data_IF_221823977773
#
_entry.id   IF_221823977773
#
_cell.length_a   1.000
_cell.length_b   1.000
_cell.length_c   1.000
_cell.angle_alpha   90.00
_cell.angle_beta   90.00
_cell.angle_gamma   90.00
#
_symmetry.space_group_name_H-M   'P 1'
#
loop_
_entity.id
_entity.type
_entity.pdbx_description
1 polymer ?
#
# COMPACT_ATOMS: atom_id res chain seq x y z
N UNK A 1 -14.86 6.44 -13.68
CA UNK A 1 -13.61 6.93 -13.34
C UNK A 1 -13.01 6.58 -12.27
N UNK A 2 -11.58 5.75 -12.27
CA UNK A 2 -10.85 5.06 -11.71
C UNK A 2 -10.16 6.27 -10.50
N UNK A 3 -10.18 5.90 -9.53
CA UNK A 3 -9.36 6.68 -8.28
C UNK A 3 -8.60 5.85 -7.69
N UNK A 4 -8.19 6.34 -6.53
CA UNK A 4 -6.85 5.62 -5.45
C UNK A 4 -7.93 4.83 -4.62
N UNK A 5 -9.26 5.43 -4.25
CA UNK A 5 -10.44 4.87 -3.48
C UNK A 5 -11.06 2.85 -4.61
N UNK A 6 -10.50 3.05 -5.45
CA UNK A 6 -10.97 1.97 -6.48
C UNK A 6 -10.05 0.73 -5.78
N UNK A 7 -8.53 1.23 -5.20
CA UNK A 7 -7.71 -0.07 -4.69
C UNK A 7 -7.59 0.01 -3.57
N UNK A 8 -8.81 -0.86 -2.98
CA UNK A 8 -8.35 -0.84 -1.27
C UNK A 8 -7.99 -1.74 -1.26
N UNK A 9 -6.98 -2.10 -0.22
CA UNK A 9 -6.73 -3.40 0.28
C UNK A 9 -7.81 -4.33 0.99
N UNK A 10 -7.61 -5.59 0.98
CA UNK A 10 -8.56 -6.15 1.87
C UNK A 10 -7.79 -7.39 3.13
N UNK A 11 -8.32 -7.48 4.25
CA UNK A 11 -7.39 -8.36 4.83
C UNK A 11 -7.89 -8.26 6.21
N UNK A 12 -7.54 -8.82 7.48
CA UNK A 12 -7.92 -7.91 8.97
C UNK A 12 -6.64 -7.34 10.03
N UNK A 13 -7.24 -6.92 10.57
CA UNK A 13 -6.23 -6.33 11.73
C UNK A 13 -6.08 -7.65 12.87
N UNK A 14 -4.98 -7.47 13.24
CA UNK A 14 -4.30 -9.07 13.90
C UNK A 14 -4.26 -8.32 15.21
N UNK A 15 -3.73 -6.87 15.37
CA UNK A 15 -3.33 -6.45 16.85
C UNK A 15 -3.44 -5.07 16.58
N UNK A 16 -3.99 -4.28 18.02
CA UNK A 16 -3.64 -3.05 17.98
C UNK A 16 -2.96 -2.72 19.24
N UNK A 17 -2.23 -1.24 18.72
CA UNK A 17 -1.62 -0.52 19.55
C UNK A 17 -1.84 0.85 19.79
N UNK A 18 -1.13 1.55 20.50
CA UNK A 18 -1.69 2.70 20.73
C UNK A 18 -2.19 3.40 19.27
N UNK A 19 -0.74 3.41 18.01
CA UNK A 19 -0.71 4.72 17.28
C UNK A 19 -0.29 3.83 16.10
N UNK A 20 -0.69 2.33 16.33
CA UNK A 20 -0.33 1.39 14.71
C UNK A 20 -1.07 0.30 15.13
N UNK A 21 -1.32 -0.46 14.21
CA UNK A 21 -2.14 -1.80 14.06
C UNK A 21 -1.28 -2.73 13.28
N UNK A 22 -1.37 -3.78 13.58
CA UNK A 22 -0.82 -5.05 12.55
C UNK A 22 -1.81 -5.82 11.79
N UNK A 23 -1.31 -5.54 10.25
CA UNK A 23 -2.72 -5.74 9.24
C UNK A 23 -2.33 -6.91 8.73
N UNK A 24 -2.65 -8.33 8.61
CA UNK A 24 -2.95 -9.25 7.53
C UNK A 24 -3.80 -9.33 6.23
N UNK A 25 -3.03 -8.99 5.01
CA UNK A 25 -3.50 -8.76 3.96
C UNK A 25 -4.42 -10.43 3.52
N UNK A 26 -5.20 -10.30 2.68
CA UNK A 26 -5.84 -11.43 2.87
C UNK A 26 -4.99 -12.48 1.94
N UNK A 27 -4.94 -13.61 2.01
CA UNK A 27 -4.56 -14.95 1.56
C UNK A 27 -2.84 -14.44 1.33
N UNK A 28 -2.42 -14.11 2.69
CA UNK A 28 -0.71 -14.00 2.68
C UNK A 28 -0.73 -14.38 4.01
N UNK A 29 0.83 -14.34 4.11
CA UNK A 29 1.66 -14.40 5.32
C UNK A 29 2.06 -13.15 6.01
N UNK A 30 1.70 -12.05 5.49
CA UNK A 30 2.08 -10.59 5.53
C UNK A 30 1.46 -10.10 7.09
N UNK A 31 2.77 -9.84 8.20
CA UNK A 31 1.77 -8.94 9.17
C UNK A 31 2.64 -7.35 9.13
N UNK A 32 1.63 -6.89 8.58
CA UNK A 32 2.52 -4.91 8.76
C UNK A 32 1.98 -4.32 9.30
N UNK A 33 2.81 -3.59 10.35
CA UNK A 33 2.81 -2.86 11.05
C UNK A 33 2.63 -1.31 10.52
N UNK A 34 1.40 -0.37 10.74
CA UNK A 34 0.90 0.32 10.02
C UNK A 34 0.40 1.45 11.11
N UNK A 35 0.32 2.68 10.84
CA UNK A 35 0.03 3.54 11.57
C UNK A 35 -1.12 4.09 10.80
N UNK A 36 -1.76 4.56 12.39
CA UNK A 36 -3.04 4.68 12.64
C UNK A 36 -3.09 6.31 13.38
N UNK A 37 -4.20 7.53 13.09
CA UNK A 37 -4.14 8.57 13.93
C UNK A 37 -4.99 8.43 15.24
N UNK A 38 -4.10 8.30 15.97
CA UNK A 38 -4.66 7.82 17.50
C UNK A 38 -5.09 6.01 17.05
N UNK A 39 -5.49 5.66 18.50
CA UNK A 39 -5.42 4.84 18.62
C UNK A 39 -6.79 3.76 17.86
N UNK A 40 -6.54 2.74 17.23
CA UNK A 40 -7.70 1.86 16.32
C UNK A 40 -8.44 1.41 16.99
N UNK A 41 -10.06 1.51 16.78
CA UNK A 41 -10.87 0.73 17.49
C UNK A 41 -12.22 0.48 16.51
N UNK A 42 -11.78 -0.16 15.41
CA UNK A 42 -12.72 -0.71 14.13
C UNK A 42 -12.27 -2.07 14.97
N UNK A 43 -12.86 -2.88 13.79
CA UNK A 43 -13.04 -4.10 14.02
C UNK A 43 -11.89 -4.65 13.69
N UNK A 44 -11.59 -5.80 14.83
CA UNK A 44 -10.65 -6.63 14.53
C UNK A 44 -10.82 -8.19 14.47
N UNK A 45 -9.42 -8.86 13.88
CA UNK A 45 -10.17 -10.27 13.31
C UNK A 45 -11.42 -10.79 12.42
N UNK A 46 -11.80 -9.99 11.69
CA UNK A 46 -12.34 -9.56 10.84
C UNK A 46 -12.78 -9.28 9.42
N UNK A 47 -12.77 -9.65 8.05
CA UNK A 47 -12.16 -9.16 7.02
C UNK A 47 -12.53 -7.05 7.08
N UNK A 48 -11.97 -6.44 6.50
CA UNK A 48 -12.20 -5.30 6.38
C UNK A 48 -11.20 -5.00 5.01
N UNK A 49 -11.71 -3.75 4.40
CA UNK A 49 -11.16 -2.46 3.67
C UNK A 49 -10.35 -1.66 3.98
N UNK A 50 -9.58 -1.66 3.74
CA UNK A 50 -8.66 -0.27 4.04
C UNK A 50 -7.50 -0.02 3.20
N UNK A 51 -7.05 1.34 3.05
CA UNK A 51 -6.00 2.27 2.36
C UNK A 51 -4.99 1.85 2.99
N UNK A 52 -4.30 1.47 2.43
CA UNK A 52 -2.59 1.81 2.96
C UNK A 52 -1.37 2.56 1.92
N UNK A 53 -1.19 3.73 2.69
CA UNK A 53 -0.27 4.76 2.00
C UNK A 53 1.11 4.62 2.31
N UNK A 54 2.58 5.26 1.68
CA UNK A 54 3.38 5.29 2.29
C UNK A 54 4.14 6.23 1.24
N UNK A 55 5.11 7.19 1.60
CA UNK A 55 5.85 8.03 0.84
C UNK A 55 6.81 7.20 0.37
N UNK A 56 7.42 7.29 -1.24
CA UNK A 56 8.19 6.97 -1.33
C UNK A 56 9.63 7.14 -1.22
N UNK A 57 10.94 7.05 -1.42
CA UNK A 57 11.93 6.77 -0.79
C UNK A 57 12.87 6.81 -2.29
N UNK A 58 12.60 6.08 -3.05
CA UNK A 58 13.24 5.14 -4.39
C UNK A 58 12.21 4.49 -4.95
N UNK A 59 11.91 5.10 -6.28
CA UNK A 59 11.51 4.36 -7.31
C UNK A 59 11.96 3.64 -8.35
N UNK A 60 12.46 2.13 -8.86
CA UNK A 60 12.69 1.73 -10.34
C UNK A 60 11.57 1.10 -10.67
N UNK A 61 11.60 0.99 -11.99
CA UNK A 61 10.99 -0.05 -12.91
C UNK A 61 12.21 -1.61 -13.22
N UNK A 62 11.54 -2.81 -12.79
CA UNK A 62 12.40 -3.67 -13.06
C UNK A 62 11.74 -4.38 -14.04
N UNK A 63 12.51 -5.76 -15.01
CA UNK A 63 11.89 -6.12 -16.10
C UNK A 63 11.46 -7.22 -15.97
N UNK A 64 11.28 -8.01 -14.05
CA UNK A 64 10.61 -8.96 -14.15
C UNK A 64 11.18 -8.77 -12.72
N UNK A 65 10.14 -10.64 -12.26
CA UNK A 65 9.94 -10.91 -10.82
C UNK A 65 8.84 -10.58 -10.26
N UNK A 66 8.68 -11.44 -8.98
CA UNK A 66 7.34 -11.31 -8.24
C UNK A 66 7.16 -10.05 -7.77
N UNK A 67 5.67 -10.15 -6.98
CA UNK A 67 5.42 -9.11 -6.60
C UNK A 67 5.46 -9.46 -4.92
N UNK A 68 6.24 -8.69 -4.20
CA UNK A 68 6.38 -8.75 -2.73
C UNK A 68 6.51 -7.69 -2.10
N UNK A 69 6.22 -8.21 -0.45
CA UNK A 69 6.48 -6.81 0.44
C UNK A 69 7.67 -7.41 1.63
N UNK A 70 8.63 -6.13 1.77
CA UNK A 70 9.95 -6.54 2.64
C UNK A 70 9.52 -5.94 3.91
N UNK A 71 9.95 -5.97 4.69
CA UNK A 71 9.92 -7.65 5.70
C UNK A 71 8.38 -8.30 5.42
N UNK A 72 8.38 -9.64 6.08
CA UNK A 72 7.20 -9.84 6.24
C UNK A 72 6.97 -9.65 7.50
N UNK A 73 7.28 -9.43 8.30
CA UNK A 73 6.64 -8.88 9.69
C UNK A 73 7.53 -7.59 9.81
N UNK A 74 6.59 -6.46 10.26
CA UNK A 74 6.68 -5.39 10.46
C UNK A 74 6.23 -3.99 9.56
N UNK A 75 7.23 -3.26 9.59
CA UNK A 75 6.87 -2.04 8.87
C UNK A 75 7.16 -2.19 7.61
N UNK A 76 6.56 -1.78 6.66
CA UNK A 76 7.03 -2.32 4.93
C UNK A 76 8.11 -1.15 4.84
N UNK A 77 8.89 -1.67 4.31
CA UNK A 77 10.30 -1.44 3.59
C UNK A 77 10.79 -1.00 1.65
N UNK A 78 10.23 -2.15 1.50
CA UNK A 78 10.35 -2.24 0.07
C UNK A 78 8.73 -2.74 -0.50
N UNK A 79 8.77 -2.54 -1.20
CA UNK A 79 7.30 -3.13 -2.11
C UNK A 79 7.59 -3.00 -3.73
N UNK A 80 7.63 -4.17 -3.95
CA UNK A 80 7.33 -4.77 -5.51
C UNK A 80 6.39 -5.05 -6.20
N UNK A 81 5.95 -4.73 -7.39
CA UNK A 81 4.42 -4.85 -7.81
C UNK A 81 4.33 -4.30 -8.86
N UNK A 82 3.42 -4.84 -9.50
CA UNK A 82 2.49 -4.05 -10.76
C UNK A 82 1.62 -2.85 -10.52
N UNK A 83 2.28 -1.27 -11.18
CA UNK A 83 1.09 -0.53 -11.36
C UNK A 83 0.36 -0.43 -11.69
N UNK A 84 -0.85 0.08 -10.87
CA UNK A 84 -2.34 -0.52 -11.38
C UNK A 84 -2.70 0.61 -11.92
N UNK A 85 -2.37 2.07 -11.32
CA UNK A 85 -3.16 3.49 -11.50
C UNK A 85 -1.54 4.41 -10.97
N UNK A 86 -1.47 5.38 -11.83
CA UNK A 86 -0.69 6.52 -12.10
C UNK A 86 -2.14 7.95 -11.93
N UNK A 87 -1.57 8.77 -11.17
CA UNK A 87 -1.82 10.02 -10.99
C UNK A 87 -0.86 11.18 -10.21
N UNK A 88 -1.38 12.40 -10.45
CA UNK A 88 -0.47 13.35 -10.34
C UNK A 88 0.14 13.11 -8.36
N UNK A 89 1.52 12.64 -8.74
CA UNK A 89 1.77 12.76 -7.18
C UNK A 89 1.48 11.24 -6.42
N UNK A 90 0.92 10.08 -7.18
CA UNK A 90 0.70 9.12 -6.32
C UNK A 90 0.45 7.98 -7.74
N UNK A 91 1.04 6.65 -7.11
CA UNK A 91 0.84 5.45 -7.90
C UNK A 91 -0.25 4.42 -7.14
N UNK A 92 -0.50 3.70 -7.52
CA UNK A 92 -1.16 2.43 -6.90
C UNK A 92 -0.11 0.87 -7.64
N UNK A 93 0.35 0.51 -6.81
CA UNK A 93 0.75 -0.96 -6.81
C UNK A 93 0.12 -2.18 -5.89
N UNK A 94 0.09 -3.22 -7.10
CA UNK A 94 -0.29 -4.46 -6.34
C UNK A 94 0.69 -5.33 -6.20
N UNK A 95 1.16 -5.43 -4.95
CA UNK A 95 2.22 -6.33 -4.65
C UNK A 95 2.01 -6.86 -2.46
N UNK A 96 1.18 -8.05 -3.19
CA UNK A 96 0.66 -8.84 -2.66
C UNK A 96 -1.06 -8.10 -2.11
N UNK A 97 -1.01 -7.04 -1.89
CA UNK A 97 -1.67 -6.07 -1.79
C UNK A 97 -1.89 -4.39 -2.36
N UNK A 98 -2.97 -3.82 -3.03
CA UNK A 98 -2.78 -2.28 -3.51
C UNK A 98 -2.11 -1.89 -1.94
N UNK A 99 -1.08 -0.97 -3.00
CA UNK A 99 -0.78 0.15 -1.80
C UNK A 99 -0.89 1.52 -2.89
N UNK A 100 -1.30 2.56 -2.03
CA UNK A 100 -0.60 3.68 -2.68
C UNK A 100 0.37 4.58 -1.78
N UNK A 101 1.24 4.74 -3.04
CA UNK A 101 2.75 5.38 -3.12
C UNK A 101 2.65 6.75 -3.46
N UNK A 102 2.88 7.27 -2.37
CA UNK A 102 2.94 8.89 -2.37
C UNK A 102 4.35 9.32 -2.78
N UNK A 103 4.71 9.88 -4.25
CA UNK A 103 5.56 10.59 -4.97
C UNK A 103 5.70 11.87 -4.29
N UNK A 104 6.75 12.42 -3.55
CA UNK A 104 7.50 13.39 -2.70
C UNK A 104 7.63 14.19 -4.32
N UNK A 105 8.10 13.86 -5.28
CA UNK A 105 8.47 15.14 -6.20
C UNK A 105 7.85 14.13 -7.49
N UNK A 106 7.76 14.55 -8.96
CA UNK A 106 7.36 14.70 -9.88
C UNK A 106 8.50 13.79 -10.53
N UNK A 107 9.92 13.85 -10.33
CA UNK A 107 11.42 13.15 -10.62
C UNK A 107 10.98 11.26 -10.28
N UNK A 108 10.08 11.13 -9.35
CA UNK A 108 9.91 10.26 -9.01
C UNK A 108 8.57 9.05 -9.96
N UNK A 109 8.00 9.53 -10.87
CA UNK A 109 7.50 9.40 -11.68
C UNK A 109 7.82 8.73 -12.88
N UNK A 110 9.31 9.13 -12.79
CA UNK A 110 10.31 8.69 -14.15
C UNK A 110 11.51 7.94 -13.94
N UNK A 111 11.50 6.92 -14.52
CA UNK A 111 12.56 5.82 -14.54
C UNK A 111 13.10 6.21 -15.64
N UNK A 112 14.89 6.75 -15.02
CA UNK A 112 16.34 7.43 -15.79
C UNK A 112 16.48 6.77 -17.06
N UNK A 113 15.69 5.06 -16.88
CA UNK A 113 16.57 4.41 -17.93
C UNK A 113 14.84 4.15 -18.98
N UNK A 114 13.67 4.17 -18.20
CA UNK A 114 13.07 3.47 -19.04
C UNK A 114 11.35 4.73 -19.42
N UNK A 115 12.41 5.71 -18.72
CA UNK A 115 10.92 7.17 -19.20
C UNK A 115 9.77 6.92 -18.39
N UNK A 116 8.71 7.43 -18.18
CA UNK A 116 7.56 7.58 -17.79
C UNK A 116 6.91 6.46 -17.00
N UNK A 117 6.58 6.45 -15.76
CA UNK A 117 6.16 4.98 -15.17
C UNK A 117 4.71 4.88 -15.78
N UNK A 118 4.03 3.89 -16.27
CA UNK A 118 2.66 3.91 -16.59
C UNK A 118 2.18 2.25 -15.55
N UNK A 119 0.79 2.24 -16.23
CA UNK A 119 0.15 0.93 -15.63
C UNK A 119 0.93 -0.05 -16.27
N UNK A 120 1.05 -1.15 -15.42
CA UNK A 120 1.32 -2.42 -15.95
C UNK A 120 2.98 -2.31 -15.90
N UNK A 121 3.46 -1.66 -15.58
CA UNK A 121 5.11 -1.53 -15.12
C UNK A 121 5.62 -1.96 -13.86
N UNK A 122 6.29 -3.28 -13.78
CA UNK A 122 6.66 -3.91 -12.60
C UNK A 122 7.59 -2.81 -12.25
N UNK A 123 7.38 -2.68 -10.94
CA UNK A 123 8.08 -1.42 -9.94
C UNK A 123 8.75 -2.00 -8.64
N UNK A 124 9.91 -1.48 -8.25
CA UNK A 124 10.28 -1.71 -6.68
C UNK A 124 10.46 -0.35 -6.28
N UNK A 125 10.22 -0.37 -5.26
CA UNK A 125 9.84 0.84 -4.45
C UNK A 125 10.41 0.57 -2.91
N UNK A 126 11.18 1.44 -2.44
CA UNK A 126 12.00 1.57 -1.12
C UNK A 126 11.38 3.14 -0.88
N UNK A 127 10.41 2.58 0.63
CA UNK A 127 9.75 3.39 1.15
C UNK A 127 10.00 4.79 2.13
N UNK A 128 9.38 4.73 2.69
CA UNK A 128 10.04 5.30 4.09
C UNK A 128 8.64 5.00 5.15
N UNK A 129 9.90 5.19 6.62
CA UNK A 129 9.17 4.84 7.38
C UNK A 129 7.23 5.51 7.82
N UNK A 130 5.99 4.58 8.40
CA UNK A 130 5.40 5.75 8.69
C UNK A 130 4.37 5.00 7.31
N UNK A 131 4.10 4.17 6.90
CA UNK A 131 3.44 3.25 6.19
C UNK A 131 1.70 3.97 7.28
N UNK A 132 0.80 4.44 6.44
CA UNK A 132 -0.40 4.80 7.19
C UNK A 132 -1.70 3.33 6.88
N UNK A 133 -2.97 3.60 7.40
CA UNK A 133 -3.53 2.60 7.44
C UNK A 133 -5.00 3.50 7.86
N UNK A 134 -5.99 3.30 6.93
CA UNK A 134 -7.27 3.96 6.97
C UNK A 134 -8.24 3.06 6.45
N UNK A 135 -9.61 2.91 7.34
CA UNK A 135 -10.67 2.01 7.27
C UNK A 135 -11.03 2.58 5.40
N UNK A 136 -12.00 2.02 5.07
CA UNK A 136 -12.35 2.42 3.80
C UNK A 136 -13.89 2.57 4.25
N UNK A 137 -14.37 3.93 4.25
CA UNK A 137 -15.77 3.23 4.92
C UNK A 137 -17.13 2.80 4.02
N UNK A 138 -16.72 1.97 3.03
CA UNK A 138 -17.88 1.29 2.78
C UNK A 138 -17.83 0.20 3.11
N UNK A 139 -17.37 0.88 3.50
CA UNK A 139 -17.76 -0.39 3.40
C UNK A 139 -18.91 -0.53 3.75
N UNK A 140 -18.75 -0.15 3.87
CA UNK A 140 -19.36 -0.33 4.34
C UNK A 140 -20.22 -0.29 4.25
N UNK A 141 -20.41 -0.46 3.84
CA UNK A 141 -21.00 0.15 4.06
C UNK A 141 -21.65 -0.15 4.45
N UNK A 142 -21.31 -0.30 4.19
CA UNK A 142 -21.89 -0.73 4.62
C UNK A 142 -22.47 -0.25 5.09
N UNK A 143 -22.69 -0.16 4.94
CA UNK A 143 -22.99 -0.78 5.70
C UNK A 143 -23.68 -0.82 6.02
N UNK A 144 -23.78 -0.46 6.17
CA UNK A 144 -24.18 -0.53 5.98
C UNK A 144 -24.70 -0.97 5.98
#
# INVERSE_FOLDING_TARGET
>A
MTSLADFAARGKVIRVNDDSVVFQPKDTNYELQLATKGKYDGPVNVPVNVQVRVTVRKLLTVPSGGAFISPIFGPPKTVQGRVKHVEEGAIVVQAGMPFVLDLPSADHQLDLNNGPITVGHMVNAIVLPGATFELMGSTVGASA
#
